data_IF_552211101390
#
_entry.id   IF_552211101390
#
_cell.length_a   1.000
_cell.length_b   1.000
_cell.length_c   1.000
_cell.angle_alpha   90.00
_cell.angle_beta   90.00
_cell.angle_gamma   90.00
#
_symmetry.space_group_name_H-M   'P 1'
#
loop_
_entity.id
_entity.type
_entity.pdbx_description
1 polymer ?
#
# COMPACT_ATOMS: atom_id res chain seq x y z
N UNK A 1 -6.44 8.03 9.00
CA UNK A 1 -6.45 7.12 8.18
C UNK A 1 -5.18 6.04 8.36
N UNK A 2 -5.04 5.03 8.31
CA UNK A 2 -4.13 4.03 8.40
C UNK A 2 -4.14 2.87 7.31
N UNK A 3 -2.88 2.49 7.38
CA UNK A 3 -2.55 1.34 6.30
C UNK A 3 -1.20 0.87 6.92
N UNK A 4 -1.29 -0.42 7.37
CA UNK A 4 0.02 -1.62 7.02
C UNK A 4 0.62 -1.73 5.70
N UNK A 5 1.38 -1.08 5.45
CA UNK A 5 2.24 -1.83 3.97
C UNK A 5 3.33 -2.83 4.44
N UNK A 6 3.01 -3.36 3.96
CA UNK A 6 3.91 -4.55 4.03
C UNK A 6 4.70 -5.37 2.94
N UNK A 7 6.69 -5.31 3.44
CA UNK A 7 7.02 -5.84 2.44
C UNK A 7 7.24 -7.42 1.83
N UNK A 8 7.02 -7.82 0.75
CA UNK A 8 6.70 -9.33 1.21
C UNK A 8 8.18 -9.84 1.64
N UNK A 9 9.52 -9.50 1.93
CA UNK A 9 10.61 -9.98 2.60
C UNK A 9 10.57 -11.23 3.32
N UNK A 10 11.29 -12.55 2.95
CA UNK A 10 11.37 -13.65 3.41
C UNK A 10 10.34 -13.83 3.90
N UNK A 11 9.14 -13.43 3.32
CA UNK A 11 7.61 -14.65 3.40
C UNK A 11 7.67 -15.79 2.32
N UNK A 12 7.25 -16.91 3.23
CA UNK A 12 6.82 -17.99 2.25
C UNK A 12 5.31 -17.89 1.57
N UNK A 13 4.82 -18.71 0.73
CA UNK A 13 3.43 -19.02 0.68
C UNK A 13 2.28 -19.21 1.73
N UNK A 14 3.40 -20.49 2.53
CA UNK A 14 2.43 -20.66 3.88
C UNK A 14 2.37 -19.65 4.84
N UNK A 15 3.50 -18.98 5.28
CA UNK A 15 3.19 -17.57 6.19
C UNK A 15 2.19 -16.39 5.54
N UNK A 16 1.96 -15.99 4.45
CA UNK A 16 1.46 -15.34 3.44
C UNK A 16 0.55 -15.53 3.65
N UNK A 17 -0.46 -17.08 3.76
CA UNK A 17 -1.74 -17.45 4.37
C UNK A 17 -2.00 -17.39 4.87
N UNK A 18 -0.87 -17.50 6.33
CA UNK A 18 -1.56 -17.45 7.62
C UNK A 18 -1.32 -16.22 8.64
N UNK A 19 -0.83 -15.43 8.04
CA UNK A 19 -0.83 -14.23 8.69
C UNK A 19 -2.22 -13.27 7.81
N UNK A 20 -1.92 -13.30 6.67
CA UNK A 20 -3.26 -13.12 6.24
C UNK A 20 -5.18 -13.30 6.79
N UNK A 21 -4.49 -14.50 6.90
CA UNK A 21 -6.02 -15.36 7.45
C UNK A 21 -6.36 -14.97 8.90
N UNK A 22 -4.94 -14.95 9.73
CA UNK A 22 -5.42 -14.18 10.82
C UNK A 22 -5.39 -12.70 10.99
N UNK A 23 -5.15 -11.61 9.80
CA UNK A 23 -5.14 -10.17 9.58
C UNK A 23 -6.78 -9.69 9.01
N UNK A 24 -6.97 -9.96 8.11
CA UNK A 24 -7.90 -10.11 7.29
C UNK A 24 -9.36 -10.91 7.88
N UNK A 25 -9.45 -11.89 8.42
CA UNK A 25 -10.53 -12.44 8.23
C UNK A 25 -11.57 -12.44 10.07
N UNK A 26 -11.89 -13.09 9.95
CA UNK A 26 -12.72 -13.26 11.63
C UNK A 26 -12.99 -15.03 11.96
N UNK A 27 -12.13 -15.31 10.85
CA UNK A 27 -12.32 -17.08 11.07
C UNK A 27 -11.22 -17.56 12.31
N UNK A 28 -11.60 -18.62 12.81
CA UNK A 28 -10.53 -19.09 13.59
C UNK A 28 -9.29 -19.50 13.49
N UNK A 29 -7.91 -19.21 13.66
CA UNK A 29 -6.74 -19.24 13.45
C UNK A 29 -5.72 -19.63 14.66
N UNK A 30 -4.54 -20.35 14.41
CA UNK A 30 -3.69 -20.92 15.62
C UNK A 30 -3.25 -19.77 16.17
N UNK A 31 -3.42 -18.53 15.64
CA UNK A 31 -3.04 -17.47 16.71
C UNK A 31 -4.51 -17.10 17.36
N UNK A 32 -5.79 -16.82 17.49
CA UNK A 32 -6.81 -17.17 17.70
C UNK A 32 -7.51 -16.61 17.08
N UNK A 33 -9.10 -15.68 16.93
CA UNK A 33 -9.80 -15.15 15.75
C UNK A 33 -9.58 -14.50 14.94
N UNK A 34 -9.58 -14.11 13.61
CA UNK A 34 -8.84 -13.40 12.95
C UNK A 34 -9.47 -11.81 13.06
N UNK A 35 -8.61 -10.90 13.11
CA UNK A 35 -8.84 -9.75 13.51
C UNK A 35 -9.90 -8.96 12.61
N UNK A 36 -9.85 -8.96 11.33
CA UNK A 36 -10.81 -8.80 10.42
C UNK A 36 -10.48 -7.12 10.02
N UNK A 37 -9.27 -6.96 9.82
CA UNK A 37 -8.71 -5.25 8.91
C UNK A 37 -8.66 -5.34 7.22
N UNK A 38 -8.39 -4.21 7.11
CA UNK A 38 -8.20 -4.20 5.66
C UNK A 38 -6.72 -4.29 5.29
N UNK A 39 -6.12 -5.26 5.13
CA UNK A 39 -4.71 -5.22 5.36
C UNK A 39 -4.39 -5.67 3.91
N UNK A 40 -3.36 -4.86 3.12
CA UNK A 40 -2.61 -5.59 1.90
C UNK A 40 -1.10 -5.96 1.91
N UNK A 41 -0.49 -6.36 1.06
CA UNK A 41 0.78 -6.93 1.21
C UNK A 41 1.20 -6.22 -0.13
N UNK A 42 2.68 -6.71 -0.55
CA UNK A 42 3.24 -6.73 -1.83
C UNK A 42 3.38 -7.97 -2.42
N UNK A 43 4.07 -7.93 -3.53
CA UNK A 43 5.00 -9.17 -3.93
C UNK A 43 5.56 -8.87 -4.93
N UNK A 44 6.52 -10.12 -5.18
CA UNK A 44 7.57 -10.62 -5.98
C UNK A 44 7.45 -10.78 -7.27
N UNK A 45 8.38 -10.52 -8.46
CA UNK A 45 8.33 -10.85 -10.25
C UNK A 45 9.09 -12.43 -10.05
N UNK A 46 10.71 -11.88 -9.11
CA UNK A 46 12.10 -12.65 -9.37
C UNK A 46 12.14 -12.45 -8.24
N UNK A 47 13.10 -13.68 -7.85
CA UNK A 47 14.19 -13.78 -6.68
C UNK A 47 15.17 -13.95 -7.33
N UNK A 48 16.81 -13.27 -6.95
CA UNK A 48 17.71 -13.20 -7.08
C UNK A 48 18.68 -13.16 -6.14
N UNK A 49 18.10 -13.55 -4.95
CA UNK A 49 19.08 -13.15 -3.40
C UNK A 49 19.86 -14.67 -3.69
N UNK A 50 21.15 -14.48 -3.35
CA UNK A 50 21.91 -16.10 -3.38
C UNK A 50 22.58 -16.31 -2.36
N UNK A 51 22.23 -15.28 -1.18
CA UNK A 51 22.49 -15.48 0.48
C UNK A 51 21.64 -16.94 1.12
N UNK A 52 22.39 -17.71 1.69
CA UNK A 52 21.89 -19.06 2.36
C UNK A 52 21.86 -18.72 3.73
N UNK A 53 20.31 -18.58 3.73
CA UNK A 53 20.11 -18.40 4.79
C UNK A 53 18.67 -19.11 5.15
N UNK A 54 18.05 -19.01 6.58
CA UNK A 54 16.65 -19.48 6.60
C UNK A 54 15.81 -18.69 6.59
N UNK A 55 14.56 -18.65 5.86
CA UNK A 55 13.87 -17.23 5.34
C UNK A 55 12.29 -17.89 6.75
N UNK A 56 12.27 -18.68 7.20
CA UNK A 56 11.24 -19.06 7.83
C UNK A 56 11.96 -20.52 9.06
N UNK A 57 10.80 -20.33 9.87
CA UNK A 57 11.11 -21.33 11.18
C UNK A 57 11.39 -22.74 10.83
N UNK A 58 10.90 -23.69 10.05
CA UNK A 58 10.80 -24.40 9.09
C UNK A 58 11.92 -24.81 8.60
N UNK A 59 12.88 -23.99 8.16
CA UNK A 59 13.92 -24.17 7.88
C UNK A 59 14.17 -24.06 6.33
N UNK A 60 13.20 -23.43 5.66
CA UNK A 60 13.11 -23.32 4.11
C UNK A 60 14.02 -22.22 4.16
N UNK A 61 14.73 -21.92 2.50
CA UNK A 61 15.71 -20.86 1.88
C UNK A 61 14.99 -20.01 1.24
N UNK A 62 15.74 -18.87 0.90
CA UNK A 62 15.37 -17.70 -0.10
C UNK A 62 14.50 -18.62 -1.51
N UNK A 63 14.43 -19.58 -1.85
CA UNK A 63 14.12 -20.63 -3.27
C UNK A 63 12.59 -20.68 -2.81
N UNK A 64 12.15 -20.88 -1.20
CA UNK A 64 10.77 -21.13 -0.70
C UNK A 64 9.86 -19.83 -1.08
N UNK A 65 10.63 -18.42 -0.67
CA UNK A 65 10.40 -17.17 -0.64
C UNK A 65 9.04 -17.53 -2.03
N UNK A 66 7.76 -16.58 -1.92
CA UNK A 66 6.56 -16.82 -2.55
C UNK A 66 6.68 -15.25 -3.83
N UNK A 67 7.38 -15.77 -4.47
CA UNK A 67 7.58 -15.00 -5.99
C UNK A 67 6.68 -15.68 -7.33
N UNK A 68 6.25 -14.76 -8.26
CA UNK A 68 6.06 -15.32 -9.54
C UNK A 68 6.43 -16.32 -10.19
N UNK A 69 7.61 -15.55 -10.41
CA UNK A 69 8.39 -16.94 -11.37
C UNK A 69 9.75 -17.69 -10.25
N UNK A 70 10.06 -18.52 -10.67
CA UNK A 70 11.23 -19.14 -10.08
C UNK A 70 12.23 -18.80 -10.26
N UNK A 71 13.27 -17.97 -9.40
CA UNK A 71 14.15 -17.74 -9.39
C UNK A 71 14.15 -15.86 -10.82
N UNK A 72 14.95 -15.88 -11.60
CA UNK A 72 15.22 -15.26 -12.30
C UNK A 72 14.75 -15.55 -13.90
N UNK A 73 14.01 -16.68 -14.08
CA UNK A 73 13.19 -17.59 -15.16
C UNK A 73 12.12 -15.96 -15.69
N UNK A 74 12.00 -16.09 -16.88
CA UNK A 74 10.79 -15.43 -17.37
C UNK A 74 9.85 -16.48 -17.82
N UNK A 75 9.73 -17.93 -17.80
CA UNK A 75 8.61 -18.43 -18.11
C UNK A 75 8.34 -19.79 -17.20
N UNK A 76 9.33 -20.25 -16.01
CA UNK A 76 9.19 -20.80 -14.94
C UNK A 76 8.07 -20.52 -14.05
N UNK A 77 7.22 -20.69 -13.66
CA UNK A 77 5.94 -20.02 -12.42
C UNK A 77 6.42 -20.91 -11.19
N UNK A 78 6.06 -19.92 -10.06
CA UNK A 78 6.41 -20.41 -9.32
C UNK A 78 5.51 -20.25 -8.02
N UNK A 79 4.56 -19.11 -7.75
CA UNK A 79 3.49 -19.42 -7.29
C UNK A 79 2.49 -18.01 -7.72
N UNK A 80 2.31 -18.17 -9.24
CA UNK A 80 1.99 -17.03 -9.72
C UNK A 80 0.04 -17.21 -9.63
N UNK A 81 -0.51 -18.69 -9.93
CA UNK A 81 -1.57 -18.62 -9.45
C UNK A 81 -1.98 -17.85 -8.45
N UNK A 82 -1.50 -18.29 -7.13
CA UNK A 82 -1.45 -17.74 -5.88
C UNK A 82 -1.49 -15.96 -5.97
N UNK A 83 -0.29 -15.24 -6.59
CA UNK A 83 -0.24 -14.16 -6.34
C UNK A 83 -1.26 -13.71 -7.04
N UNK A 84 -2.19 -13.80 -8.47
CA UNK A 84 -3.07 -13.40 -9.37
C UNK A 84 -4.07 -13.55 -8.49
N UNK A 85 -4.51 -14.75 -7.94
CA UNK A 85 -5.81 -15.10 -6.76
C UNK A 85 -6.25 -13.83 -6.06
N UNK A 86 -4.47 -13.79 -5.03
CA UNK A 86 -3.98 -12.68 -4.36
C UNK A 86 -4.35 -11.33 -4.25
N UNK A 87 -3.71 -10.97 -5.42
CA UNK A 87 -3.84 -9.67 -6.10
C UNK A 87 -5.62 -9.32 -6.20
N UNK A 88 -6.35 -10.19 -7.10
CA UNK A 88 -7.61 -10.23 -7.24
C UNK A 88 -8.68 -9.92 -6.15
N UNK A 89 -8.61 -10.67 -4.76
CA UNK A 89 -9.09 -10.77 -3.77
C UNK A 89 -8.54 -9.37 -2.94
N UNK A 90 -7.68 -8.88 -3.77
CA UNK A 90 -7.00 -7.56 -2.73
C UNK A 90 -6.31 -7.35 -1.37
N UNK A 91 -5.32 -9.14 -1.45
CA UNK A 91 -4.22 -9.61 -0.16
C UNK A 91 -3.30 -8.85 -0.69
N UNK A 92 -3.06 -8.58 -2.26
CA UNK A 92 -1.49 -7.81 -2.58
C UNK A 92 -2.53 -7.15 -3.29
N UNK A 93 -1.99 -5.79 -2.69
CA UNK A 93 -2.05 -4.60 -3.70
C UNK A 93 -0.57 -3.45 -3.81
N UNK A 94 0.44 -3.87 -3.62
CA UNK A 94 1.56 -3.41 -3.96
C UNK A 94 2.57 -3.86 -4.74
N UNK A 95 3.69 -3.39 -5.29
CA UNK A 95 4.51 -4.13 -5.75
C UNK A 95 5.87 -3.81 -5.35
N UNK A 96 6.56 -5.14 -5.10
CA UNK A 96 8.05 -4.51 -4.15
C UNK A 96 8.91 -4.77 -5.52
N UNK A 97 9.80 -4.21 -5.83
CA UNK A 97 10.45 -3.38 -7.01
C UNK A 97 9.84 -4.46 -8.47
N UNK A 98 11.14 -5.35 -8.88
CA UNK A 98 10.50 -6.48 -9.78
C UNK A 98 11.14 -7.79 -8.81
N UNK A 99 11.85 -7.86 -7.90
CA UNK A 99 12.04 -9.12 -7.09
C UNK A 99 13.44 -8.50 -6.10
N UNK A 100 13.67 -9.56 -5.35
CA UNK A 100 14.59 -9.70 -4.64
C UNK A 100 16.32 -9.55 -5.45
N UNK A 101 17.17 -8.86 -5.98
CA UNK A 101 18.06 -9.02 -6.70
C UNK A 101 19.27 -9.05 -5.91
N UNK A 102 19.13 -8.84 -4.53
CA UNK A 102 20.05 -9.11 -3.31
C UNK A 102 21.21 -9.77 -3.58
N UNK A 103 22.39 -9.17 -3.27
CA UNK A 103 23.80 -10.52 -3.69
C UNK A 103 24.60 -10.10 -2.23
N UNK A 104 25.73 -11.38 -2.16
CA UNK A 104 26.48 -10.78 -1.25
C UNK A 104 27.58 -9.65 -1.58
N UNK A 105 27.60 -10.17 -2.87
CA UNK A 105 28.84 -8.83 -3.75
C UNK A 105 27.48 -8.04 -4.27
N UNK A 106 27.31 -6.82 -3.21
CA UNK A 106 26.48 -5.34 -4.00
C UNK A 106 27.00 -4.75 -4.77
N UNK A 107 27.84 -4.64 -5.48
CA UNK A 107 28.96 -4.42 -7.07
C UNK A 107 28.16 -4.97 -8.27
N UNK A 108 27.66 -5.73 -7.85
CA UNK A 108 26.91 -6.46 -9.19
C UNK A 108 25.46 -6.67 -9.23
N UNK A 109 24.86 -7.30 -10.18
CA UNK A 109 23.34 -6.98 -9.60
C UNK A 109 22.81 -8.22 -10.92
N UNK A 110 21.96 -9.16 -10.82
CA UNK A 110 21.42 -9.96 -11.59
C UNK A 110 20.08 -9.41 -12.42
N UNK A 111 19.45 -8.23 -11.66
CA UNK A 111 18.35 -7.00 -12.32
C UNK A 111 18.86 -7.44 -13.75
N UNK A 112 18.34 -7.38 -15.39
CA UNK A 112 18.44 -6.88 -16.27
C UNK A 112 16.66 -6.33 -16.97
N UNK A 113 17.01 -5.44 -17.47
CA UNK A 113 15.38 -5.07 -18.20
C UNK A 113 14.88 -5.38 -18.99
N UNK A 114 15.26 -6.59 -19.57
CA UNK A 114 14.27 -7.67 -19.43
C UNK A 114 13.65 -8.17 -19.33
N UNK A 115 13.93 -8.47 -17.69
CA UNK A 115 13.28 -8.88 -16.93
C UNK A 115 12.21 -8.18 -16.32
N UNK A 116 12.21 -6.61 -16.32
CA UNK A 116 11.59 -5.50 -16.71
C UNK A 116 10.35 -5.70 -17.30
N UNK A 117 10.57 -5.87 -18.67
CA UNK A 117 9.81 -5.83 -19.76
C UNK A 117 9.19 -7.04 -19.73
N UNK A 118 9.42 -8.35 -19.27
CA UNK A 118 8.49 -9.50 -19.15
C UNK A 118 7.80 -9.44 -18.12
N UNK A 119 7.90 -8.84 -17.04
CA UNK A 119 7.10 -8.35 -15.90
C UNK A 119 5.96 -7.92 -16.17
N UNK A 120 6.07 -6.91 -16.54
CA UNK A 120 5.10 -6.15 -17.37
C UNK A 120 3.84 -6.66 -18.13
N UNK A 121 4.71 -7.20 -19.08
CA UNK A 121 3.83 -8.25 -19.90
C UNK A 121 2.83 -9.39 -19.89
N UNK A 122 3.56 -9.50 -18.31
CA UNK A 122 3.16 -10.56 -17.89
C UNK A 122 1.61 -10.37 -16.76
N UNK A 123 2.34 -9.36 -16.10
CA UNK A 123 1.24 -8.83 -15.34
C UNK A 123 -0.39 -7.81 -15.69
N UNK A 124 0.22 -7.56 -16.98
CA UNK A 124 -1.01 -7.29 -18.07
C UNK A 124 -1.78 -8.52 -18.47
N UNK A 125 -1.04 -9.88 -18.97
CA UNK A 125 -1.80 -10.22 -19.22
C UNK A 125 -2.58 -11.15 -18.17
N UNK A 126 -2.24 -10.66 -16.68
CA UNK A 126 -3.02 -11.34 -16.11
C UNK A 126 -4.00 -10.23 -14.87
N UNK A 127 -4.02 -9.50 -15.46
CA UNK A 127 -4.74 -8.06 -15.64
C UNK A 127 -4.71 -7.27 -14.15
N UNK A 128 -3.52 -7.57 -13.95
CA UNK A 128 -2.58 -7.08 -12.51
C UNK A 128 -1.61 -5.76 -12.58
N UNK A 129 -2.16 -4.55 -11.90
CA UNK A 129 -2.13 -3.09 -12.12
C UNK A 129 -1.94 -2.37 -10.90
N UNK A 130 -0.74 -2.91 -10.25
CA UNK A 130 -0.28 -2.20 -9.35
C UNK A 130 -0.03 -1.04 -9.13
N UNK A 131 -0.45 -0.44 -8.81
CA UNK A 131 -0.52 1.82 -8.25
C UNK A 131 0.43 1.87 -7.05
N UNK A 132 1.01 0.98 -6.62
CA UNK A 132 2.46 1.13 -5.56
C UNK A 132 3.63 0.31 -5.66
N UNK A 133 4.71 1.43 -5.84
CA UNK A 133 5.96 0.55 -6.22
C UNK A 133 6.86 0.93 -4.64
N UNK A 134 7.43 -0.56 -3.98
CA UNK A 134 8.76 -0.16 -2.88
C UNK A 134 9.64 -0.53 -3.75
N UNK A 135 10.79 0.25 -3.34
CA UNK A 135 12.04 0.06 -3.73
C UNK A 135 12.53 -1.27 -2.54
N UNK A 136 13.62 -2.00 -2.96
CA UNK A 136 14.39 -2.58 -1.93
C UNK A 136 15.48 -2.93 -1.64
N UNK A 137 16.00 -3.27 -0.33
CA UNK A 137 17.39 -3.41 -0.02
C UNK A 137 18.65 -3.10 -0.55
N UNK A 138 19.89 -2.61 0.11
CA UNK A 138 20.95 -3.13 -0.59
C UNK A 138 21.43 -2.64 -2.45
N UNK A 139 22.44 -2.77 -2.66
CA UNK A 139 23.16 -2.05 -3.80
C UNK A 139 22.96 -1.90 -5.07
N UNK A 140 22.95 -3.77 -4.52
CA UNK A 140 22.57 -4.76 -6.05
C UNK A 140 21.32 -4.43 -6.57
N UNK A 141 20.12 -4.37 -5.94
CA UNK A 141 19.13 -3.72 -6.51
C UNK A 141 19.15 -2.42 -7.37
N UNK A 142 19.87 -2.33 -8.38
CA UNK A 142 19.81 -1.70 -9.44
C UNK A 142 18.40 -0.79 -10.04
N UNK A 143 17.19 -1.67 -10.02
CA UNK A 143 16.12 -1.39 -10.73
C UNK A 143 15.50 -0.60 -9.84
N UNK A 144 15.93 -0.05 -8.35
CA UNK A 144 15.41 1.16 -7.65
C UNK A 144 15.27 2.45 -8.22
N UNK A 145 14.88 3.24 -8.23
CA UNK A 145 14.62 4.54 -8.68
C UNK A 145 14.15 5.92 -7.58
N UNK A 146 14.37 6.77 -7.56
CA UNK A 146 13.39 7.97 -7.01
C UNK A 146 14.42 8.57 -5.28
N UNK A 147 15.10 8.13 -5.25
CA UNK A 147 16.27 8.67 -4.43
C UNK A 147 17.46 8.87 -4.72
N UNK A 148 17.87 8.88 -5.93
CA UNK A 148 19.27 9.00 -6.24
C UNK A 148 20.03 10.49 -5.96
N UNK A 149 21.05 10.28 -5.76
CA UNK A 149 21.73 11.81 -5.20
C UNK A 149 21.11 12.02 -3.14
N UNK A 150 20.08 11.48 -3.27
CA UNK A 150 19.89 12.36 -1.42
C UNK A 150 21.05 11.34 -0.53
N UNK A 151 21.23 10.48 -0.55
CA UNK A 151 22.90 9.99 0.22
C UNK A 151 23.52 9.50 -1.08
N UNK A 152 25.11 9.32 0.12
CA UNK A 152 25.71 7.79 -0.76
C UNK A 152 25.50 7.26 -0.94
N UNK A 153 24.70 6.33 -0.08
CA UNK A 153 23.86 5.00 -0.10
C UNK A 153 22.55 4.98 -0.94
N UNK A 154 22.16 5.93 -1.33
CA UNK A 154 21.09 6.06 -3.11
C UNK A 154 21.70 5.93 -4.05
N UNK A 155 22.63 6.16 -4.32
CA UNK A 155 23.11 5.82 -6.06
C UNK A 155 23.22 5.24 -6.56
N UNK A 156 22.90 3.61 -5.66
CA UNK A 156 23.03 2.60 -6.34
C UNK A 156 21.72 2.83 -7.08
N UNK A 157 20.93 3.57 -6.96
CA UNK A 157 19.42 3.47 -7.84
C UNK A 157 19.46 4.28 -9.44
N UNK A 158 19.72 3.19 -10.11
CA UNK A 158 19.58 3.40 -11.67
C UNK A 158 18.38 3.08 -12.76
N UNK A 159 17.27 3.02 -12.30
CA UNK A 159 15.96 2.49 -12.78
C UNK A 159 15.51 3.76 -13.52
N UNK A 160 15.82 5.25 -12.99
CA UNK A 160 15.06 6.00 -13.44
C UNK A 160 15.71 7.06 -14.02
N UNK A 161 17.62 6.46 -14.87
CA UNK A 161 18.12 6.75 -15.34
C UNK A 161 18.53 6.24 -16.29
N UNK A 162 18.36 7.31 -17.62
CA UNK A 162 17.70 6.83 -19.10
C UNK A 162 18.92 6.25 -19.88
N UNK A 163 20.56 6.64 -19.04
CA UNK A 163 21.52 6.40 -19.50
C UNK A 163 21.90 4.94 -18.94
N UNK A 164 21.35 4.33 -18.18
CA UNK A 164 21.71 2.99 -17.76
C UNK A 164 21.17 1.96 -18.41
N UNK A 165 21.64 0.74 -18.08
CA UNK A 165 21.22 -0.53 -18.71
C UNK A 165 20.20 -1.15 -17.84
N UNK A 166 19.62 -0.35 -16.30
CA UNK A 166 18.30 -0.86 -15.73
C UNK A 166 17.66 0.21 -15.58
N UNK A 167 17.51 0.78 -16.61
CA UNK A 167 16.38 2.02 -16.85
C UNK A 167 15.26 1.74 -17.13
N UNK A 168 13.93 1.99 -16.20
CA UNK A 168 12.59 0.49 -16.66
C UNK A 168 11.52 2.19 -16.45
N UNK A 169 11.81 3.10 -15.89
CA UNK A 169 10.56 3.96 -15.58
C UNK A 169 9.63 4.09 -16.40
N UNK A 170 10.43 4.44 -18.08
CA UNK A 170 9.49 4.64 -19.17
C UNK A 170 8.72 3.15 -19.71
N UNK A 171 9.00 1.86 -18.73
CA UNK A 171 7.84 0.91 -18.74
C UNK A 171 7.09 0.84 -17.29
N UNK A 172 7.66 1.32 -16.02
CA UNK A 172 6.81 1.31 -15.02
C UNK A 172 5.56 1.95 -14.65
N UNK A 173 5.97 3.55 -15.20
CA UNK A 173 4.58 4.69 -14.98
C UNK A 173 3.75 4.50 -15.74
N UNK A 174 3.91 4.18 -17.27
CA UNK A 174 2.66 4.14 -17.83
C UNK A 174 2.09 2.95 -17.64
N UNK A 175 3.06 1.75 -17.36
CA UNK A 175 1.72 0.90 -16.74
C UNK A 175 1.20 0.85 -15.52
N UNK A 176 0.98 1.99 -15.07
CA UNK A 176 0.28 2.12 -13.59
C UNK A 176 0.90 2.60 -12.58
N UNK A 177 1.97 2.37 -12.19
CA UNK A 177 2.84 3.11 -10.45
C UNK A 177 2.50 4.47 -10.68
N UNK A 178 1.93 4.93 -9.40
CA UNK A 178 1.49 6.53 -9.24
C UNK A 178 2.60 6.25 -8.35
N UNK A 179 2.49 5.95 -6.94
CA UNK A 179 2.86 5.89 -5.72
C UNK A 179 4.50 5.37 -5.22
N UNK A 180 5.38 5.70 -5.32
CA UNK A 180 6.66 5.20 -4.90
C UNK A 180 7.20 5.52 -3.71
N UNK A 181 7.62 4.31 -2.60
CA UNK A 181 7.95 4.38 -1.96
C UNK A 181 9.61 3.86 -1.96
N UNK A 182 10.60 5.30 -1.87
CA UNK A 182 12.10 5.34 -2.52
C UNK A 182 13.02 4.69 -1.61
N UNK A 183 12.56 4.33 -0.53
CA UNK A 183 13.53 3.55 0.53
C UNK A 183 14.25 4.51 1.26
N UNK A 184 13.64 6.22 1.17
CA UNK A 184 13.92 7.06 2.33
C UNK A 184 12.80 6.88 3.64
N UNK A 185 13.57 6.63 5.02
CA UNK A 185 13.56 6.56 6.41
C UNK A 185 12.27 7.91 6.62
N UNK A 186 11.74 7.57 7.21
CA UNK A 186 10.61 8.39 8.24
C UNK A 186 10.69 8.05 9.54
N UNK A 187 10.51 8.41 10.80
CA UNK A 187 10.05 8.35 11.92
C UNK A 187 8.44 8.92 12.46
N UNK A 188 8.16 9.61 11.60
CA UNK A 188 6.78 10.72 11.99
C UNK A 188 5.80 9.43 11.56
N UNK A 189 5.19 9.20 12.62
CA UNK A 189 4.13 8.03 12.85
C UNK A 189 2.64 8.95 11.55
N UNK A 190 2.80 10.22 11.31
CA UNK A 190 0.95 10.35 11.10
C UNK A 190 1.70 11.71 10.27
N UNK A 191 1.20 12.12 9.41
CA UNK A 191 1.08 13.36 8.32
C UNK A 191 -0.26 14.02 7.83
N UNK A 192 -0.65 15.07 7.50
CA UNK A 192 -1.53 15.94 7.32
C UNK A 192 -1.79 15.59 6.11
N UNK A 193 -0.75 15.37 5.38
CA UNK A 193 -0.92 14.43 3.64
C UNK A 193 0.31 13.67 3.23
N UNK A 194 0.01 12.46 3.05
CA UNK A 194 1.13 11.33 2.93
C UNK A 194 1.98 11.05 1.66
N UNK A 195 1.79 12.04 0.90
CA UNK A 195 2.25 12.21 -0.62
C UNK A 195 2.94 13.36 -0.94
N UNK A 196 4.56 13.37 -1.22
CA UNK A 196 5.35 14.11 -2.48
C UNK A 196 5.58 14.20 -3.43
N UNK A 197 5.88 15.35 -4.16
CA UNK A 197 6.16 14.92 -5.35
C UNK A 197 7.89 14.12 -5.15
N UNK A 198 8.28 13.72 -6.42
CA UNK A 198 9.48 13.27 -7.07
C UNK A 198 9.74 13.48 -8.54
N UNK A 199 10.93 13.74 -7.94
CA UNK A 199 11.42 14.39 -10.14
C UNK A 199 12.65 13.05 -10.05
N UNK A 200 11.99 12.57 -11.25
CA UNK A 200 12.82 11.11 -11.71
C UNK A 200 13.79 12.59 -12.95
N UNK A 201 15.19 11.38 -13.21
CA UNK A 201 16.41 11.69 -13.93
C UNK A 201 16.01 11.65 -15.27
N UNK A 202 15.10 11.01 -15.96
CA UNK A 202 14.55 10.84 -17.02
C UNK A 202 13.26 12.32 -17.32
N UNK A 203 12.97 13.12 -16.46
CA UNK A 203 12.72 14.22 -16.24
C UNK A 203 10.61 13.50 -15.98
N UNK A 204 10.36 12.51 -15.82
CA UNK A 204 9.23 11.97 -15.30
C UNK A 204 9.11 12.31 -13.91
N UNK A 205 7.81 12.65 -13.42
CA UNK A 205 7.36 12.86 -11.68
C UNK A 205 6.51 11.73 -11.34
N UNK A 206 6.78 11.47 -10.20
CA UNK A 206 5.96 10.52 -9.50
C UNK A 206 5.35 11.00 -8.02
N UNK A 207 4.62 10.63 -7.20
CA UNK A 207 4.46 10.58 -6.05
C UNK A 207 5.36 9.92 -4.77
N UNK A 208 5.73 10.43 -4.70
CA UNK A 208 6.22 10.25 -2.66
C UNK A 208 5.62 9.06 -2.16
N UNK A 209 6.17 8.38 -1.06
CA UNK A 209 4.95 8.48 0.04
C UNK A 209 6.28 8.39 1.11
N UNK A 210 5.40 8.84 2.53
CA UNK A 210 6.01 8.48 3.65
C UNK A 210 5.74 6.98 4.93
N UNK A 211 6.13 6.68 4.81
CA UNK A 211 6.03 5.18 5.48
C UNK A 211 6.75 5.54 6.95
N UNK A 212 6.29 5.00 7.96
CA UNK A 212 6.59 5.31 9.70
C UNK A 212 7.63 4.11 9.41
N UNK A 213 9.02 3.81 9.39
CA UNK A 213 9.98 2.70 9.45
C UNK A 213 10.38 2.47 10.45
N UNK A 214 10.62 3.45 11.52
CA UNK A 214 11.96 3.78 12.84
C UNK A 214 11.78 5.11 13.47
N UNK A 215 12.15 4.32 14.98
CA UNK A 215 12.22 5.57 16.06
C UNK A 215 13.34 6.14 16.15
N UNK A 216 13.41 7.33 16.56
CA UNK A 216 14.70 8.17 16.80
C UNK A 216 14.82 7.98 18.40
N UNK A 217 15.90 6.70 18.84
CA UNK A 217 16.64 6.71 19.80
C UNK A 217 17.53 7.25 20.34
N UNK A 218 17.79 8.56 20.95
CA UNK A 218 18.91 9.12 21.53
C UNK A 218 19.72 9.21 20.37
N UNK A 219 19.19 9.86 19.18
CA UNK A 219 19.30 10.37 17.70
C UNK A 219 19.99 9.36 16.99
N UNK A 220 19.62 8.29 16.83
CA UNK A 220 19.99 6.86 16.34
C UNK A 220 18.72 6.09 15.84
N UNK A 221 18.67 5.87 14.28
CA UNK A 221 17.46 5.14 13.94
C UNK A 221 17.39 3.99 14.38
N UNK A 222 16.18 3.67 15.59
CA UNK A 222 15.92 2.41 15.56
C UNK A 222 14.72 1.63 14.61
N UNK A 223 15.02 1.03 14.06
CA UNK A 223 14.23 0.07 12.64
C UNK A 223 13.25 -0.43 13.74
N UNK A 224 11.57 -0.16 13.16
CA UNK A 224 10.95 -1.03 13.92
C UNK A 224 10.00 -1.61 12.83
N UNK A 225 10.35 -1.72 11.38
CA UNK A 225 9.43 -2.25 10.93
C UNK A 225 10.16 -4.14 10.49
N UNK A 226 9.48 -4.60 11.46
CA UNK A 226 9.46 -5.90 11.36
C UNK A 226 8.57 -6.54 12.72
N UNK A 227 7.89 -7.27 12.47
CA UNK A 227 6.57 -8.20 13.30
C UNK A 227 6.98 -7.61 14.87
N UNK A 228 8.05 -7.94 15.30
CA UNK A 228 8.69 -8.11 16.57
C UNK A 228 8.29 -6.76 17.18
N UNK A 229 8.75 -5.34 16.30
CA UNK A 229 8.11 -4.34 16.90
C UNK A 229 6.62 -3.82 16.63
N UNK A 230 5.83 -4.48 15.91
CA UNK A 230 4.40 -3.84 15.80
C UNK A 230 4.14 -3.40 16.59
N UNK A 231 3.69 -3.67 18.06
CA UNK A 231 3.18 -3.03 19.31
C UNK A 231 3.57 -1.80 19.36
N UNK A 232 4.93 -1.20 19.24
CA UNK A 232 5.22 -0.12 19.11
C UNK A 232 4.69 0.68 18.32
N UNK A 233 4.67 0.30 16.93
CA UNK A 233 4.24 1.10 16.38
C UNK A 233 2.93 1.57 16.52
N UNK A 234 2.15 0.16 16.63
CA UNK A 234 0.75 0.43 16.90
C UNK A 234 0.02 1.02 18.48
N UNK A 235 0.78 1.85 19.21
CA UNK A 235 0.96 2.30 20.56
C UNK A 235 -0.56 3.01 20.42
N UNK A 236 -1.45 3.08 21.81
CA UNK A 236 -2.52 3.61 21.59
C UNK A 236 -2.25 5.57 21.47
N UNK A 237 -0.82 5.90 22.25
CA UNK A 237 -0.20 7.17 21.74
C UNK A 237 0.01 7.53 20.50
N UNK A 238 0.41 6.51 19.49
CA UNK A 238 0.37 6.95 17.85
C UNK A 238 -0.73 6.85 17.44
N UNK A 239 -2.11 6.37 17.34
CA UNK A 239 -3.21 5.72 17.22
C UNK A 239 -4.01 7.26 17.62
N UNK A 240 -3.88 7.51 19.30
CA UNK A 240 -4.72 8.74 19.51
C UNK A 240 -4.26 9.87 18.64
N UNK A 241 -2.76 10.15 19.01
CA UNK A 241 -2.23 11.10 17.45
C UNK A 241 -2.80 11.49 16.58
N UNK A 242 -2.90 10.26 15.66
CA UNK A 242 -3.27 10.63 14.70
C UNK A 242 -4.84 11.21 13.84
N UNK A 243 -5.52 10.28 15.15
CA UNK A 243 -6.84 10.81 15.63
C UNK A 243 -6.97 12.42 16.01
N UNK A 244 -6.09 12.66 16.75
CA UNK A 244 -6.12 14.12 17.19
C UNK A 244 -5.63 15.18 16.16
N UNK A 245 -4.88 14.98 15.57
CA UNK A 245 -4.05 15.75 14.26
C UNK A 245 -4.82 15.26 13.25
N UNK A 246 -6.09 14.66 12.68
CA UNK A 246 -6.58 14.28 11.82
C UNK A 246 -5.57 13.50 10.33
N UNK A 247 -4.46 12.75 10.96
CA UNK A 247 -4.16 12.95 10.35
C UNK A 247 -3.68 11.28 9.27
N UNK A 248 -2.99 10.70 8.14
CA UNK A 248 -3.16 9.67 7.41
C UNK A 248 -1.76 9.21 8.46
N UNK A 249 -1.46 7.70 8.38
CA UNK A 249 -0.51 7.08 8.44
C UNK A 249 -0.33 5.94 7.99
N UNK A 250 0.62 5.24 7.25
CA UNK A 250 1.37 4.29 6.81
C UNK A 250 2.52 3.20 7.50
N UNK A 251 2.39 2.59 8.08
CA UNK A 251 3.05 1.76 8.77
C UNK A 251 4.04 0.51 8.22
N UNK A 252 5.30 0.81 7.88
CA UNK A 252 6.52 -0.14 7.31
C UNK A 252 6.42 -0.84 7.72
N UNK A 253 5.88 -2.75 6.92
CA UNK A 253 6.18 -3.65 8.06
C UNK A 253 7.00 -4.62 6.99
N UNK A 254 7.55 -6.00 7.26
CA UNK A 254 8.00 -7.23 6.55
C UNK A 254 7.14 -8.12 7.18
N UNK A 255 6.25 -8.34 7.03
CA UNK A 255 5.32 -9.31 7.89
C UNK A 255 6.13 -11.01 7.94
N UNK A 256 6.88 -11.02 6.77
CA UNK A 256 7.16 -12.50 6.55
C UNK A 256 8.75 -12.61 7.10
N UNK A 257 9.27 -11.76 7.43
CA UNK A 257 10.45 -11.78 8.50
C UNK A 257 10.59 -12.54 10.01
N UNK A 258 10.72 -13.09 10.33
CA UNK A 258 10.39 -13.80 11.57
C UNK A 258 8.66 -14.14 11.79
N UNK A 259 8.03 -14.60 11.09
CA UNK A 259 6.80 -14.44 10.91
C UNK A 259 5.95 -14.80 12.24
N UNK A 260 6.43 -15.28 12.98
CA UNK A 260 5.85 -15.80 14.23
C UNK A 260 6.03 -14.75 15.55
N UNK A 261 6.73 -13.64 15.54
CA UNK A 261 7.00 -12.75 16.11
C UNK A 261 5.31 -11.62 16.40
N UNK A 262 4.86 -11.78 14.91
CA UNK A 262 3.63 -11.27 14.78
C UNK A 262 2.44 -11.99 15.43
N UNK A 263 2.56 -12.92 16.29
CA UNK A 263 1.40 -13.52 17.02
C UNK A 263 1.87 -13.61 18.48
N UNK A 264 2.85 -12.38 19.01
CA UNK A 264 3.12 -12.20 20.00
C UNK A 264 2.02 -11.64 20.85
N UNK A 265 1.47 -12.05 22.30
CA UNK A 265 0.88 -10.90 22.76
C UNK A 265 0.23 -10.26 23.00
N UNK A 266 1.33 -9.09 23.10
CA UNK A 266 1.63 -7.88 22.84
C UNK A 266 1.39 -7.11 21.38
N UNK A 267 1.73 -8.06 20.22
CA UNK A 267 1.43 -7.46 18.73
C UNK A 267 -0.27 -7.91 18.57
N UNK A 268 -1.02 -8.93 19.23
CA UNK A 268 -2.13 -9.32 18.87
C UNK A 268 -2.95 -8.64 19.94
N UNK A 269 -2.57 -7.26 20.91
CA UNK A 269 -3.18 -6.76 21.80
C UNK A 269 -3.09 -5.70 20.79
N UNK A 270 -2.16 -5.32 20.29
CA UNK A 270 -1.78 -3.91 19.77
C UNK A 270 -2.92 -3.83 18.37
N UNK A 271 -3.12 -4.85 17.80
CA UNK A 271 -3.91 -5.48 16.80
C UNK A 271 -5.31 -4.94 16.57
N UNK A 272 -5.41 -5.69 17.85
CA UNK A 272 -7.00 -5.67 18.22
C UNK A 272 -7.45 -4.08 18.47
N UNK A 273 -6.31 -3.55 19.21
CA UNK A 273 -7.05 -2.13 19.41
C UNK A 273 -6.93 -1.41 18.39
N UNK A 274 -6.08 -1.27 17.16
CA UNK A 274 -6.06 -0.96 15.94
C UNK A 274 -7.59 -1.49 15.54
N UNK A 275 -8.18 -2.45 15.66
CA UNK A 275 -9.28 -2.54 15.01
C UNK A 275 -10.66 -2.02 16.00
N UNK A 276 -10.28 -2.10 17.39
CA UNK A 276 -11.41 -1.36 18.22
C UNK A 276 -11.69 0.39 17.71
N UNK A 277 -10.29 1.11 17.20
CA UNK A 277 -10.48 2.36 16.88
C UNK A 277 -11.26 2.24 15.94
N UNK A 278 -10.87 1.27 14.69
CA UNK A 278 -12.06 1.30 13.43
C UNK A 278 -13.28 1.05 13.71
N UNK A 279 -13.51 -0.13 14.30
CA UNK A 279 -15.18 0.11 15.04
C UNK A 279 -15.60 1.12 15.67
N UNK A 280 -14.77 1.89 16.50
CA UNK A 280 -15.40 3.30 16.92
C UNK A 280 -15.63 4.35 16.10
N UNK A 281 -15.35 3.77 14.83
CA UNK A 281 -14.91 4.99 13.92
C UNK A 281 -13.89 6.09 13.50
N UNK A 282 -12.83 6.22 14.68
CA UNK A 282 -11.77 7.06 15.17
C UNK A 282 -10.64 7.20 14.08
N UNK A 283 -10.38 5.40 13.82
CA UNK A 283 -9.49 5.30 12.47
C UNK A 283 -10.09 4.47 11.11
N UNK A 284 -10.36 4.53 9.66
CA UNK A 284 -10.52 3.77 8.69
C UNK A 284 -9.02 3.03 8.50
N UNK A 285 -8.86 1.77 9.03
CA UNK A 285 -8.29 1.26 8.21
C UNK A 285 -8.28 0.80 7.03
N UNK A 286 -7.25 0.44 6.08
CA UNK A 286 -7.22 0.18 4.40
C UNK A 286 -5.88 -0.10 4.11
N UNK A 287 -5.87 -1.01 2.87
CA UNK A 287 -4.67 -1.23 2.02
C UNK A 287 -4.03 0.23 1.65
N UNK A 288 -2.78 -0.12 1.11
CA UNK A 288 -1.97 1.11 1.16
C UNK A 288 -2.40 1.89 -0.19
N UNK A 289 -2.58 1.16 -0.99
CA UNK A 289 -2.95 1.58 -2.45
C UNK A 289 -4.66 2.51 -2.20
N UNK A 290 -5.49 2.23 -0.86
CA UNK A 290 -6.53 2.73 -1.66
C UNK A 290 -6.52 4.25 -0.43
N UNK A 291 -5.34 4.14 0.70
CA UNK A 291 -5.50 5.34 1.47
C UNK A 291 -4.41 6.15 0.33
N UNK A 292 -3.73 5.81 -0.15
CA UNK A 292 -2.92 6.62 -0.90
C UNK A 292 -3.81 7.06 -2.24
N UNK A 293 -4.66 6.71 -2.61
CA UNK A 293 -5.86 6.99 -4.16
C UNK A 293 -6.64 7.82 -2.83
N UNK A 294 -7.55 7.52 -2.14
CA UNK A 294 -7.95 8.47 -1.61
C UNK A 294 -7.00 9.67 -0.57
N UNK A 295 -6.21 9.99 -0.50
CA UNK A 295 -5.45 11.17 -0.13
C UNK A 295 -5.23 11.88 -1.12
N UNK A 296 -5.21 11.44 -2.36
CA UNK A 296 -4.86 12.31 -3.91
C UNK A 296 -6.18 12.62 -4.08
N UNK A 297 -6.82 12.05 -4.08
CA UNK A 297 -8.42 12.55 -4.56
C UNK A 297 -8.94 13.74 -3.60
N UNK A 298 -9.00 13.71 -2.06
CA UNK A 298 -9.30 14.08 -1.20
C UNK A 298 -8.54 15.73 -1.37
N UNK A 299 -7.39 15.47 -1.70
CA UNK A 299 -6.78 17.20 -1.86
C UNK A 299 -6.94 17.85 -3.32
N UNK A 300 -7.41 17.24 -4.50
CA UNK A 300 -7.68 17.43 -5.86
C UNK A 300 -8.63 17.50 -6.12
N UNK A 301 -9.83 17.01 -5.46
CA UNK A 301 -11.35 16.80 -5.76
C UNK A 301 -11.57 18.20 -6.91
N UNK A 302 -12.21 18.22 -7.85
CA UNK A 302 -12.61 18.80 -8.50
C UNK A 302 -14.24 18.67 -8.22
N UNK A 303 -15.39 19.75 -8.07
CA UNK A 303 -16.48 19.50 -8.25
C UNK A 303 -17.40 20.68 -8.06
N UNK A 304 -18.60 20.71 -8.68
CA UNK A 304 -19.60 21.93 -8.13
C UNK A 304 -20.75 21.76 -7.73
N UNK A 305 -21.05 22.96 -7.18
CA UNK A 305 -22.36 22.60 -6.32
C UNK A 305 -23.64 23.71 -6.98
N UNK A 306 -24.79 23.38 -7.30
CA UNK A 306 -25.83 23.98 -7.63
C UNK A 306 -26.88 23.65 -6.66
N UNK A 307 -28.25 24.62 -6.28
CA UNK A 307 -29.13 24.79 -6.21
C UNK A 307 -30.09 24.71 -7.07
N UNK A 308 -30.91 24.30 -7.51
CA UNK A 308 -32.66 24.31 -8.13
C UNK A 308 -33.44 23.65 -7.72
N UNK A 309 -34.65 23.73 -7.49
CA UNK A 309 -35.92 23.35 -6.90
C UNK A 309 -36.28 22.82 -5.34
N UNK A 310 -35.24 23.43 -4.67
CA UNK A 310 -35.20 23.01 -3.20
C UNK A 310 -34.05 22.09 -3.22
N UNK A 311 -33.56 21.48 -4.45
CA UNK A 311 -32.60 20.44 -4.20
C UNK A 311 -31.08 20.79 -4.43
N UNK A 312 -30.07 20.20 -3.89
CA UNK A 312 -28.65 20.74 -3.67
C UNK A 312 -27.99 19.82 -4.55
N UNK A 313 -27.43 19.95 -5.67
CA UNK A 313 -26.51 19.28 -6.13
C UNK A 313 -24.97 19.25 -6.55
N UNK A 314 -24.15 18.31 -5.88
CA UNK A 314 -23.09 18.76 -6.05
C UNK A 314 -22.30 17.08 -7.33
N UNK A 315 -21.50 17.58 -7.75
CA UNK A 315 -21.48 17.35 -9.02
C UNK A 315 -19.63 17.01 -9.31
N UNK A 316 -19.11 15.87 -8.56
CA UNK A 316 -17.73 15.67 -8.66
C UNK A 316 -17.72 15.39 -10.21
N UNK A 317 -16.76 16.61 -10.75
CA UNK A 317 -16.31 16.48 -12.14
C UNK A 317 -14.58 15.88 -12.50
N UNK A 318 -13.88 16.06 -11.79
CA UNK A 318 -12.52 15.28 -11.88
C UNK A 318 -11.62 15.42 -10.51
N UNK A 319 -10.37 14.70 -10.51
CA UNK A 319 -8.90 15.01 -9.97
C UNK A 319 -7.70 15.19 -10.72
N UNK A 320 -8.10 17.12 -10.46
CA UNK A 320 -6.74 17.45 -10.63
C UNK A 320 -5.54 17.00 -10.56
N UNK A 321 -5.22 15.81 -10.37
CA UNK A 321 -3.76 15.21 -10.74
C UNK A 321 -2.51 16.22 -10.73
N UNK A 322 -1.38 16.89 -10.14
CA UNK A 322 -0.41 17.84 -10.86
C UNK A 322 0.49 17.01 -11.23
N UNK A 323 0.38 15.69 -10.69
CA UNK A 323 1.46 14.84 -11.59
C UNK A 323 1.34 14.05 -12.93
N UNK A 324 0.19 13.30 -12.63
CA UNK A 324 -0.36 12.87 -14.09
C UNK A 324 -1.87 12.99 -14.45
N UNK A 325 -1.77 14.82 -14.34
CA UNK A 325 -2.66 15.57 -14.66
C UNK A 325 -4.57 15.22 -14.81
N UNK A 326 -5.60 15.95 -14.96
CA UNK A 326 -6.60 16.23 -14.68
C UNK A 326 -7.57 14.27 -15.24
N UNK A 327 -8.45 13.93 -14.47
CA UNK A 327 -8.93 13.02 -15.14
C UNK A 327 -10.29 12.33 -14.63
N UNK A 328 -11.08 12.16 -15.38
CA UNK A 328 -12.43 11.50 -14.65
C UNK A 328 -12.44 10.40 -13.49
N UNK A 329 -12.94 10.91 -11.96
CA UNK A 329 -13.08 9.48 -11.34
C UNK A 329 -13.84 8.48 -11.98
N UNK A 330 -13.56 7.20 -11.43
CA UNK A 330 -14.91 6.53 -11.41
C UNK A 330 -15.35 6.39 -9.62
N UNK A 331 -16.46 5.45 -9.26
CA UNK A 331 -16.63 5.06 -8.17
C UNK A 331 -15.98 5.13 -6.84
N UNK A 332 -15.11 4.03 -7.11
CA UNK A 332 -14.04 3.57 -6.46
C UNK A 332 -12.18 4.50 -6.26
N UNK A 333 -12.29 5.49 -6.77
CA UNK A 333 -11.43 6.98 -6.79
C UNK A 333 -11.70 7.92 -5.94
N UNK A 334 -13.70 7.99 -5.55
CA UNK A 334 -14.19 8.79 -4.58
C UNK A 334 -14.74 8.24 -3.27
N UNK A 335 -14.62 6.91 -3.13
CA UNK A 335 -15.08 6.44 -1.81
C UNK A 335 -14.43 6.69 -0.36
N UNK A 336 -15.50 7.07 0.31
CA UNK A 336 -14.98 8.05 1.58
C UNK A 336 -15.43 9.28 1.21
N UNK A 337 -15.30 10.11 0.40
CA UNK A 337 -15.42 11.56 -0.16
C UNK A 337 -16.69 12.15 0.58
N UNK A 338 -16.63 12.98 1.22
CA UNK A 338 -18.02 13.40 2.41
C UNK A 338 -17.64 15.01 1.71
N UNK A 339 -19.11 15.37 2.05
CA UNK A 339 -19.53 16.63 1.73
C UNK A 339 -20.48 17.01 3.05
N UNK A 340 -20.12 18.03 3.62
CA UNK A 340 -20.66 18.81 4.83
C UNK A 340 -22.04 19.95 3.64
N UNK A 341 -23.29 19.48 4.65
CA UNK A 341 -24.44 20.41 3.21
C UNK A 341 -25.72 20.25 4.46
N UNK A 342 -26.50 21.23 4.51
CA UNK A 342 -27.50 21.07 5.63
C UNK A 342 -28.51 20.36 5.62
N UNK A 343 -29.13 20.32 4.23
CA UNK A 343 -29.52 19.12 4.25
C UNK A 343 -29.50 17.86 3.35
N UNK A 344 -28.91 16.80 4.11
CA UNK A 344 -27.99 15.63 3.23
C UNK A 344 -29.35 15.13 2.45
N UNK A 345 -30.37 15.07 2.90
CA UNK A 345 -31.56 14.19 2.69
C UNK A 345 -32.17 14.87 0.97
N UNK A 346 -31.86 16.18 0.67
CA UNK A 346 -32.10 16.85 0.04
C UNK A 346 -31.22 17.67 -0.80
N UNK A 347 -29.97 16.43 -0.95
CA UNK A 347 -28.53 16.41 -1.69
C UNK A 347 -28.43 15.48 -2.85
N UNK A 348 -28.09 15.63 -4.19
CA UNK A 348 -27.52 14.85 -4.74
C UNK A 348 -26.63 14.67 -5.59
N UNK A 349 -25.79 13.19 -4.90
CA UNK A 349 -24.59 13.54 -5.77
C UNK A 349 -24.12 13.37 -7.21
N UNK A 350 -23.61 13.55 -7.88
CA UNK A 350 -23.11 13.02 -9.09
C UNK A 350 -22.21 12.92 -9.45
N UNK A 351 -21.59 11.73 -10.19
CA UNK A 351 -20.13 11.63 -11.07
C UNK A 351 -20.30 12.50 -12.13
N UNK A 352 -19.60 12.80 -12.76
CA UNK A 352 -19.59 13.75 -13.78
C UNK A 352 -21.11 13.82 -14.70
N UNK A 353 -21.85 14.04 -13.72
CA UNK A 353 -22.92 14.40 -14.61
C UNK A 353 -24.06 13.17 -14.41
N UNK A 354 -23.72 11.77 -13.74
CA UNK A 354 -24.25 11.02 -13.67
C UNK A 354 -24.64 10.47 -11.68
N UNK A 355 -25.79 10.95 -11.52
CA UNK A 355 -26.40 9.91 -10.45
C UNK A 355 -25.56 9.29 -9.70
N UNK A 356 -24.84 9.36 -8.51
CA UNK A 356 -24.62 8.00 -7.86
C UNK A 356 -26.08 7.44 -7.14
N UNK A 357 -25.18 6.37 -7.18
CA UNK A 357 -26.60 4.96 -6.75
C UNK A 357 -26.67 5.82 -5.55
N UNK A 358 -27.92 5.46 -4.53
CA UNK A 358 -28.13 5.81 -3.61
C UNK A 358 -27.51 4.50 -2.56
N UNK A 359 -27.23 3.51 -3.06
CA UNK A 359 -26.66 2.42 -2.29
C UNK A 359 -25.02 2.31 -2.06
N UNK A 360 -24.53 3.56 -2.51
CA UNK A 360 -23.36 3.70 -2.47
C UNK A 360 -23.27 5.31 -1.60
N UNK A 361 -24.60 5.48 -1.03
CA UNK A 361 -24.38 6.71 -0.67
C UNK A 361 -24.32 6.55 1.02
N UNK A 362 -24.28 7.62 2.01
CA UNK A 362 -24.64 7.55 3.12
C UNK A 362 -24.76 8.75 4.08
N UNK A 363 -26.10 8.93 4.48
CA UNK A 363 -26.17 10.24 5.06
C UNK A 363 -25.58 10.19 6.47
N UNK A 364 -24.68 11.11 6.98
CA UNK A 364 -24.09 11.31 8.22
C UNK A 364 -24.82 12.35 9.24
N UNK A 365 -25.39 11.63 10.40
CA UNK A 365 -25.66 12.68 11.16
C UNK A 365 -24.32 13.71 11.51
N UNK A 366 -24.89 14.79 12.23
CA UNK A 366 -24.24 16.19 12.81
C UNK A 366 -22.76 15.22 13.44
N UNK A 367 -21.40 15.63 13.10
CA UNK A 367 -20.17 15.18 13.73
C UNK A 367 -20.03 16.29 14.88
N UNK A 368 -18.77 16.11 15.69
CA UNK A 368 -18.52 16.96 16.30
C UNK A 368 -18.31 18.43 16.01
N UNK A 369 -18.68 18.94 14.43
CA UNK A 369 -18.49 20.27 14.17
C UNK A 369 -19.80 21.09 14.62
N UNK A 370 -20.85 19.86 14.64
CA UNK A 370 -22.11 20.16 14.33
C UNK A 370 -22.99 19.96 13.10
N UNK A 371 -22.24 19.76 12.09
CA UNK A 371 -22.72 19.65 10.81
C UNK A 371 -23.27 18.23 10.23
N UNK A 372 -23.96 18.18 9.41
CA UNK A 372 -24.64 17.16 8.66
C UNK A 372 -23.96 16.80 7.87
N UNK A 373 -24.03 15.76 6.71
CA UNK A 373 -22.89 15.23 5.69
C UNK A 373 -23.91 14.27 4.81
N UNK A 374 -23.22 14.21 3.50
CA UNK A 374 -23.26 13.26 3.06
C UNK A 374 -21.98 12.28 2.09
N UNK A 375 -22.15 11.00 2.49
CA UNK A 375 -20.40 10.74 2.16
C UNK A 375 -21.07 9.71 0.41
N UNK A 376 -19.70 9.58 0.20
CA UNK A 376 -20.07 8.02 -0.74
C UNK A 376 -19.26 6.93 0.48
N UNK A 377 -19.61 5.76 0.05
CA UNK A 377 -19.70 4.98 1.60
C UNK A 377 -18.25 4.11 1.17
N UNK A 378 -17.73 4.16 1.82
CA UNK A 378 -15.93 3.40 1.87
C UNK A 378 -16.94 2.12 1.01
N UNK A 379 -15.46 1.40 1.07
CA UNK A 379 -15.23 -0.28 0.67
C UNK A 379 -15.79 -0.95 1.92
N UNK A 380 -16.54 -1.91 1.22
CA UNK A 380 -17.10 -2.61 1.86
C UNK A 380 -16.08 -3.50 2.59
N UNK A 381 -16.25 -3.79 4.49
CA UNK A 381 -15.76 -5.02 4.72
C UNK A 381 -15.91 -6.43 4.37
N UNK A 382 -14.89 -7.09 4.23
CA UNK A 382 -14.18 -8.36 3.16
C UNK A 382 -13.40 -9.12 4.46
N UNK A 383 -14.54 -10.25 4.66
CA UNK A 383 -13.68 -11.12 5.46
C UNK A 383 -13.23 -12.52 5.33
N UNK A 384 -13.79 -12.59 3.81
CA UNK A 384 -13.35 -13.95 3.25
C UNK A 384 -12.22 -14.68 3.35
N UNK A 385 -12.13 -15.57 3.62
CA UNK A 385 -11.01 -16.52 3.75
C UNK A 385 -10.44 -16.68 2.71
N UNK A 386 -9.31 -16.24 1.80
CA UNK A 386 -9.58 -16.54 0.26
C UNK A 386 -8.22 -17.93 0.19
N UNK A 387 -7.85 -17.95 1.10
CA UNK A 387 -7.03 -19.50 1.02
C UNK A 387 -7.88 -20.46 0.69
N UNK A 388 -9.30 -20.52 0.93
CA UNK A 388 -9.90 -21.43 0.90
C UNK A 388 -10.33 -21.50 -1.00
N UNK A 389 -10.59 -20.87 -1.45
CA UNK A 389 -10.80 -20.69 -2.67
C UNK A 389 -9.52 -20.74 -3.95
N UNK A 390 -8.33 -21.04 -3.72
CA UNK A 390 -6.83 -21.20 -4.38
C UNK A 390 -6.98 -22.65 -4.97
#
# INVERSE_FOLDING_TARGET
MLAICSDIDDTTLEEFRNYHRFLNTKEKTDAGEGIGLDVGDSMWMYMADNVKYKVDKYGNGVDSIMTYFKGISKSEKHNSNEIVHFYKSGWIDCLHSFGDFSTKNEKGTSFKRDLASNAWQTLKSDNIKPVVWINHGNKSNRQNFGAYGTSSFMNYQQGDNPKSYYYHTDLTIPNGIKYVWNSLNDNNFGHDYPLYEISLRDGAKVWGFYRYTNDLVNGKIDWTWVPKYLHKQLSQSNLDSIVANKQYSIVGQHLGVDAEDLYSDDNIKSLRLLKQYENDGKIVVTKTSRLLNYANAHKYLMYNKVTADDLTYINITSINDPIFGKYVPNIDNVRGITFYCDDPKNTILLLNKTKIDNNELQINSKDETGKSSISIKWFKQDYTDYTKQT
#
